data_IF_977727368133
#
_entry.id   IF_977727368133
#
_cell.length_a   1.000
_cell.length_b   1.000
_cell.length_c   1.000
_cell.angle_alpha   90.00
_cell.angle_beta   90.00
_cell.angle_gamma   90.00
#
_symmetry.space_group_name_H-M   'P 1'
#
loop_
_entity.id
_entity.type
_entity.pdbx_description
1 polymer ?
#
# COMPACT_ATOMS: atom_id res chain seq x y z
N UNK A 1 107.88 -51.81 -15.55
CA UNK A 1 106.59 -52.33 -16.53
C UNK A 1 105.92 -52.65 -14.93
N UNK A 2 105.71 -52.45 -14.12
CA UNK A 2 105.00 -53.60 -12.99
C UNK A 2 103.77 -52.44 -12.32
N UNK A 3 105.23 -51.10 -11.87
CA UNK A 3 103.97 -50.04 -11.73
C UNK A 3 102.98 -49.48 -12.27
N UNK A 4 103.74 -49.10 -13.58
CA UNK A 4 102.45 -48.64 -14.56
C UNK A 4 101.48 -49.32 -14.64
N UNK A 5 101.13 -50.72 -14.67
CA UNK A 5 99.85 -51.23 -14.64
C UNK A 5 99.07 -51.23 -13.34
N UNK A 6 99.90 -51.15 -12.29
CA UNK A 6 99.17 -50.64 -10.99
C UNK A 6 98.44 -49.22 -10.89
N UNK A 7 99.14 -48.93 -11.49
CA UNK A 7 98.68 -47.46 -11.59
C UNK A 7 97.51 -47.14 -12.45
N UNK A 8 97.39 -47.65 -13.72
CA UNK A 8 96.61 -47.75 -14.31
C UNK A 8 95.45 -48.37 -13.87
N UNK A 9 95.47 -49.66 -13.35
CA UNK A 9 94.46 -50.15 -12.23
C UNK A 9 93.61 -49.11 -11.55
N UNK A 10 94.80 -48.28 -10.55
CA UNK A 10 93.83 -47.20 -9.77
C UNK A 10 93.18 -46.17 -10.58
N UNK A 11 93.48 -46.23 -11.58
CA UNK A 11 93.13 -44.70 -12.54
C UNK A 11 91.55 -45.07 -12.78
N UNK A 12 91.50 -46.40 -13.28
CA UNK A 12 90.36 -47.21 -13.90
C UNK A 12 89.23 -47.51 -12.78
N UNK A 13 89.71 -48.04 -11.54
CA UNK A 13 88.92 -48.21 -10.50
C UNK A 13 88.14 -47.01 -9.47
N UNK A 14 89.24 -46.00 -10.18
CA UNK A 14 88.71 -44.19 -9.32
C UNK A 14 87.79 -44.22 -10.19
N UNK A 15 87.60 -43.89 -11.47
CA UNK A 15 86.84 -43.50 -12.68
C UNK A 15 85.71 -43.88 -12.72
N UNK A 16 85.76 -45.49 -12.61
CA UNK A 16 84.41 -46.52 -12.12
C UNK A 16 83.55 -45.85 -10.84
N UNK A 17 84.55 -45.86 -9.75
CA UNK A 17 83.66 -45.51 -8.57
C UNK A 17 83.38 -43.77 -8.71
N UNK A 18 83.54 -42.80 -9.52
CA UNK A 18 83.23 -41.67 -9.53
C UNK A 18 81.94 -41.57 -10.86
N UNK A 19 82.23 -42.72 -11.60
CA UNK A 19 81.16 -43.02 -12.58
C UNK A 19 79.39 -43.42 -11.61
N UNK A 20 80.03 -44.14 -10.71
CA UNK A 20 78.57 -44.93 -9.91
C UNK A 20 78.02 -43.28 -9.04
N UNK A 21 78.95 -42.82 -8.48
CA UNK A 21 78.75 -41.60 -7.90
C UNK A 21 77.93 -40.47 -8.74
N UNK A 22 77.93 -40.39 -9.79
CA UNK A 22 77.56 -39.34 -10.81
C UNK A 22 76.02 -40.07 -11.20
N UNK A 23 76.15 -41.29 -11.35
CA UNK A 23 74.80 -41.93 -11.60
C UNK A 23 73.96 -41.99 -10.15
N UNK A 24 74.40 -42.00 -9.29
CA UNK A 24 74.08 -42.24 -8.03
C UNK A 24 72.80 -40.56 -7.95
N UNK A 25 73.69 -39.81 -8.16
CA UNK A 25 73.19 -38.31 -7.96
C UNK A 25 72.19 -38.06 -8.69
N UNK A 26 72.61 -38.85 -10.22
CA UNK A 26 71.67 -38.30 -11.27
C UNK A 26 70.44 -38.83 -10.84
N UNK A 27 70.17 -40.26 -10.51
CA UNK A 27 68.55 -40.64 -10.19
C UNK A 27 68.46 -40.11 -8.94
N UNK A 28 69.15 -39.60 -8.41
CA UNK A 28 68.08 -38.67 -6.76
C UNK A 28 67.33 -37.41 -7.00
N UNK A 29 68.60 -36.73 -8.68
CA UNK A 29 67.56 -35.65 -8.71
C UNK A 29 66.52 -36.28 -9.61
N UNK A 30 66.25 -37.00 -10.19
CA UNK A 30 65.25 -37.12 -10.97
C UNK A 30 64.07 -37.37 -9.99
N UNK A 31 64.53 -38.49 -9.53
CA UNK A 31 63.29 -38.70 -8.44
C UNK A 31 63.03 -37.61 -7.45
N UNK A 32 63.70 -36.27 -6.99
CA UNK A 32 63.47 -35.18 -6.23
C UNK A 32 62.34 -34.04 -7.51
N UNK A 33 63.37 -34.40 -8.61
CA UNK A 33 61.92 -33.43 -10.15
C UNK A 33 60.71 -33.93 -10.02
N UNK A 34 60.62 -35.44 -9.71
CA UNK A 34 59.08 -35.93 -9.77
C UNK A 34 58.08 -35.71 -9.01
N UNK A 35 59.02 -35.68 -7.75
CA UNK A 35 58.51 -35.26 -6.44
C UNK A 35 57.47 -33.91 -6.49
N UNK A 36 59.07 -33.05 -6.93
CA UNK A 36 58.86 -31.57 -6.49
C UNK A 36 57.25 -31.62 -7.74
N UNK A 37 57.74 -32.06 -8.98
CA UNK A 37 56.43 -31.61 -10.35
C UNK A 37 54.95 -32.29 -9.75
N UNK A 38 55.15 -33.39 -8.81
CA UNK A 38 53.57 -33.70 -8.12
C UNK A 38 53.23 -32.69 -7.44
N UNK A 39 53.90 -32.29 -6.06
CA UNK A 39 53.69 -31.23 -4.99
C UNK A 39 53.13 -30.28 -5.76
N UNK A 40 53.81 -30.02 -7.16
CA UNK A 40 53.07 -28.43 -7.84
C UNK A 40 51.95 -28.72 -8.28
N UNK A 41 51.86 -29.67 -9.02
CA UNK A 41 50.50 -30.18 -9.16
C UNK A 41 49.54 -30.17 -8.52
N UNK A 42 49.55 -30.72 -7.12
CA UNK A 42 48.39 -30.51 -6.25
C UNK A 42 48.52 -29.13 -5.74
N UNK A 43 49.43 -28.47 -5.78
CA UNK A 43 49.69 -27.09 -4.87
C UNK A 43 48.53 -25.93 -5.52
N UNK A 44 48.78 -26.46 -7.21
CA UNK A 44 48.15 -25.18 -8.52
C UNK A 44 46.83 -25.91 -7.95
N UNK A 45 46.08 -27.38 -8.26
CA UNK A 45 44.91 -27.35 -7.81
C UNK A 45 44.26 -27.35 -6.40
N UNK A 46 45.09 -26.84 -5.83
CA UNK A 46 44.44 -26.54 -4.43
C UNK A 46 44.05 -25.23 -4.37
N UNK A 47 44.90 -24.07 -5.03
CA UNK A 47 44.96 -22.83 -5.39
C UNK A 47 43.72 -22.91 -6.09
N UNK A 48 43.40 -23.07 -7.36
CA UNK A 48 42.44 -22.64 -8.15
C UNK A 48 40.93 -23.73 -7.30
N UNK A 49 41.00 -24.42 -6.59
CA UNK A 49 40.15 -24.55 -5.48
C UNK A 49 39.39 -24.08 -4.66
N UNK A 50 40.52 -23.43 -3.57
CA UNK A 50 40.89 -22.02 -3.15
C UNK A 50 39.57 -20.56 -3.40
N UNK A 51 40.53 -20.69 -4.62
CA UNK A 51 39.89 -19.30 -5.73
C UNK A 51 38.50 -19.70 -5.67
N UNK A 52 38.09 -21.06 -6.50
CA UNK A 52 36.85 -21.10 -7.04
C UNK A 52 35.52 -20.90 -4.96
N UNK A 53 36.07 -21.48 -4.31
CA UNK A 53 35.40 -21.72 -3.26
C UNK A 53 35.57 -19.88 -2.62
N UNK A 54 36.05 -19.16 -2.69
CA UNK A 54 35.73 -17.96 -2.20
C UNK A 54 35.23 -17.36 -3.07
N UNK A 55 35.17 -17.52 -4.58
CA UNK A 55 34.56 -16.74 -5.54
C UNK A 55 32.86 -17.12 -5.15
N UNK A 56 32.61 -18.27 -4.99
CA UNK A 56 31.58 -18.72 -4.71
C UNK A 56 30.73 -18.05 -3.71
N UNK A 57 31.49 -18.23 -2.35
CA UNK A 57 30.83 -17.60 -1.12
C UNK A 57 30.87 -16.17 -1.19
N UNK A 58 31.76 -15.49 -2.19
CA UNK A 58 31.13 -13.85 -2.08
C UNK A 58 30.11 -13.80 -3.07
N UNK A 59 29.76 -14.70 -4.23
CA UNK A 59 28.49 -14.54 -5.32
C UNK A 59 27.25 -14.76 -4.13
N UNK A 60 27.28 -15.89 -2.90
CA UNK A 60 26.44 -16.06 -2.46
C UNK A 60 25.65 -14.91 -1.19
N UNK A 61 27.18 -14.31 -0.91
CA UNK A 61 27.09 -12.70 -0.14
C UNK A 61 26.47 -11.87 -0.63
N UNK A 62 26.87 -12.03 -1.75
CA UNK A 62 26.14 -10.72 -2.55
C UNK A 62 24.69 -10.85 -3.13
N UNK A 63 24.68 -12.35 -3.69
CA UNK A 63 23.20 -12.54 -3.61
C UNK A 63 21.98 -12.48 -2.59
N UNK A 64 22.78 -12.88 -1.11
CA UNK A 64 21.82 -12.66 0.00
C UNK A 64 22.03 -11.07 0.28
N UNK A 65 22.58 -10.53 0.54
CA UNK A 65 22.40 -8.85 0.59
C UNK A 65 21.53 -8.51 -0.40
N UNK A 66 21.82 -8.79 -1.87
CA UNK A 66 20.34 -8.26 -2.80
C UNK A 66 19.08 -8.64 -2.31
N UNK A 67 19.40 -9.92 -1.96
CA UNK A 67 17.73 -10.89 -1.29
C UNK A 67 17.17 -9.68 0.12
N UNK A 68 18.09 -9.10 0.89
CA UNK A 68 17.76 -8.36 2.11
C UNK A 68 17.35 -7.03 1.63
N UNK A 69 18.00 -6.28 0.65
CA UNK A 69 17.84 -5.23 -0.25
C UNK A 69 16.65 -5.12 -0.64
N UNK A 70 16.05 -6.04 -1.42
CA UNK A 70 14.71 -6.13 -1.72
C UNK A 70 13.73 -6.43 -1.23
N UNK A 71 13.88 -7.55 0.10
CA UNK A 71 12.84 -7.59 0.99
C UNK A 71 12.60 -6.36 1.63
N UNK A 72 13.45 -5.79 1.99
CA UNK A 72 13.54 -4.37 3.29
C UNK A 72 12.75 -3.46 2.40
N UNK A 73 13.01 -3.02 1.08
CA UNK A 73 12.31 -2.28 0.18
C UNK A 73 10.99 -2.75 -0.04
N UNK A 74 10.69 -3.45 -0.09
CA UNK A 74 9.23 -4.01 -0.57
C UNK A 74 8.43 -3.90 0.95
N UNK A 75 8.76 -4.27 2.21
CA UNK A 75 8.40 -4.52 3.50
C UNK A 75 8.48 -2.69 3.57
N UNK A 76 8.99 -1.98 3.55
CA UNK A 76 9.08 -0.26 3.39
C UNK A 76 7.66 -0.14 2.24
N UNK A 77 7.46 -0.30 1.22
CA UNK A 77 6.43 -0.02 -0.31
C UNK A 77 5.03 -0.67 0.79
N UNK A 78 5.26 -1.66 1.03
CA UNK A 78 3.61 -2.33 1.78
C UNK A 78 3.51 -1.91 3.05
N UNK A 79 4.35 -1.32 3.67
CA UNK A 79 3.51 -0.69 4.98
C UNK A 79 3.24 1.16 4.79
N UNK A 80 4.35 1.77 3.69
CA UNK A 80 3.58 3.04 3.29
C UNK A 80 2.65 2.78 2.62
N UNK A 81 2.40 1.68 1.54
CA UNK A 81 0.40 1.77 0.57
C UNK A 81 -0.51 1.65 1.81
N UNK A 82 -0.33 0.89 2.46
CA UNK A 82 -1.27 0.47 3.29
C UNK A 82 -1.56 1.14 4.53
N UNK A 83 -0.80 2.27 5.23
CA UNK A 83 -0.94 3.39 5.78
C UNK A 83 -1.85 4.63 5.55
N UNK A 84 -1.09 5.03 4.38
CA UNK A 84 -1.64 6.58 3.78
C UNK A 84 -3.04 6.10 2.86
N UNK A 85 -3.06 5.03 2.01
CA UNK A 85 -4.40 5.09 1.18
C UNK A 85 -5.30 4.95 1.79
N UNK A 86 -5.21 3.74 3.43
CA UNK A 86 -6.26 3.32 4.28
C UNK A 86 -7.07 4.98 4.59
N UNK A 87 -5.95 5.40 5.37
CA UNK A 87 -6.04 6.94 6.00
C UNK A 87 -7.27 8.21 4.93
N UNK A 88 -7.00 8.14 3.80
CA UNK A 88 -7.48 9.28 3.05
C UNK A 88 -8.58 9.03 2.75
N UNK A 89 -8.94 7.70 2.20
CA UNK A 89 -10.02 6.32 1.94
C UNK A 89 -11.16 6.89 3.19
N UNK A 90 -10.37 6.55 4.23
CA UNK A 90 -11.36 6.57 5.59
C UNK A 90 -11.35 8.56 6.02
N UNK A 91 -11.52 9.24 5.80
CA UNK A 91 -11.11 10.40 6.08
C UNK A 91 -12.34 10.83 5.25
N UNK A 92 -11.77 10.73 3.59
CA UNK A 92 -12.88 11.25 3.24
C UNK A 92 -14.57 10.65 3.36
N UNK A 93 -14.61 9.50 3.01
CA UNK A 93 -15.84 8.87 3.31
C UNK A 93 -16.51 9.37 5.03
N UNK A 94 -15.88 9.70 6.15
CA UNK A 94 -16.54 10.12 7.04
C UNK A 94 -16.76 11.78 6.90
N UNK A 95 -15.84 12.22 6.46
CA UNK A 95 -16.06 13.59 6.09
C UNK A 95 -17.59 13.72 5.37
N UNK A 96 -17.81 12.72 3.80
CA UNK A 96 -18.64 13.11 3.07
C UNK A 96 -19.89 12.59 4.33
N UNK A 97 -19.98 11.45 4.55
CA UNK A 97 -20.74 11.06 5.90
C UNK A 97 -21.68 12.06 6.67
N UNK A 98 -20.43 12.42 7.30
CA UNK A 98 -20.82 13.83 8.07
C UNK A 98 -21.96 14.80 7.09
N UNK A 99 -20.91 15.20 6.46
CA UNK A 99 -21.97 16.28 5.51
C UNK A 99 -23.17 15.51 4.81
N UNK A 100 -23.11 14.58 4.31
CA UNK A 100 -24.91 14.33 4.79
C UNK A 100 -26.01 13.92 5.31
N UNK A 101 -24.83 14.10 6.63
CA UNK A 101 -25.98 13.77 7.67
C UNK A 101 -26.32 15.57 8.24
N UNK A 102 -25.56 16.43 8.25
CA UNK A 102 -25.43 17.81 8.42
C UNK A 102 -26.97 18.23 7.47
N UNK A 103 -26.60 17.76 5.99
CA UNK A 103 -27.56 18.12 5.00
C UNK A 103 -28.89 17.77 5.67
N UNK A 104 -29.53 16.76 6.09
CA UNK A 104 -30.50 15.52 6.22
C UNK A 104 -31.18 16.01 6.94
N UNK A 105 -30.09 16.85 8.74
CA UNK A 105 -30.76 17.19 9.69
C UNK A 105 -31.29 18.97 9.04
N UNK A 106 -30.45 19.44 8.43
CA UNK A 106 -31.09 20.85 7.64
C UNK A 106 -32.44 20.97 6.87
N UNK A 107 -32.47 19.52 6.27
CA UNK A 107 -33.48 19.33 5.57
C UNK A 107 -34.99 19.07 6.45
N UNK A 108 -34.75 17.86 7.61
CA UNK A 108 -35.47 17.62 8.30
C UNK A 108 -36.09 18.75 8.73
N UNK A 109 -35.59 20.07 9.46
CA UNK A 109 -35.56 21.25 10.61
C UNK A 109 -36.45 22.08 9.35
N UNK A 110 -35.91 21.96 8.06
CA UNK A 110 -36.82 23.10 7.46
C UNK A 110 -38.43 22.22 7.08
N UNK A 111 -38.37 21.11 7.01
CA UNK A 111 -39.47 20.27 6.56
C UNK A 111 -40.26 20.45 7.66
N UNK A 112 -40.11 20.25 9.36
CA UNK A 112 -40.72 20.36 10.44
C UNK A 112 -41.33 21.81 10.40
N UNK A 113 -41.00 23.15 10.10
CA UNK A 113 -40.54 24.02 9.81
C UNK A 113 -42.35 24.68 9.17
N UNK A 114 -41.85 24.20 7.81
CA UNK A 114 -43.04 24.21 6.96
C UNK A 114 -44.19 23.56 7.22
N UNK A 115 -44.38 22.53 8.31
CA UNK A 115 -45.36 21.78 8.51
C UNK A 115 -46.26 22.56 9.18
N UNK A 116 -45.33 22.98 10.45
CA UNK A 116 -46.01 24.32 11.41
C UNK A 116 -46.51 25.20 10.91
N UNK A 117 -46.22 25.98 9.56
CA UNK A 117 -46.30 27.13 9.04
C UNK A 117 -47.48 27.28 8.44
N UNK A 118 -47.23 25.70 7.73
CA UNK A 118 -48.86 25.13 6.64
C UNK A 118 -49.89 25.17 7.34
N UNK A 119 -49.99 24.23 9.11
CA UNK A 119 -50.80 24.02 10.24
C UNK A 119 -50.77 25.14 10.09
N UNK A 120 -50.26 26.01 10.90
CA UNK A 120 -50.85 27.83 11.45
C UNK A 120 -51.72 28.27 10.15
N UNK A 121 -51.32 28.17 9.64
CA UNK A 121 -52.28 28.71 8.31
C UNK A 121 -53.56 27.92 7.77
N UNK A 122 -53.73 26.86 7.98
CA UNK A 122 -54.94 26.23 7.52
C UNK A 122 -55.73 26.67 8.83
N UNK A 123 -54.94 26.80 10.35
CA UNK A 123 -56.05 27.41 11.16
C UNK A 123 -56.52 28.29 10.67
N UNK A 124 -56.10 29.54 10.66
CA UNK A 124 -56.21 30.93 10.12
C UNK A 124 -57.28 30.95 9.12
N UNK A 125 -57.18 30.26 8.23
CA UNK A 125 -58.20 29.88 6.75
C UNK A 125 -59.26 29.13 7.04
N UNK A 126 -59.46 28.50 8.00
CA UNK A 126 -60.60 27.79 9.14
C UNK A 126 -61.21 28.77 9.55
N UNK A 127 -60.82 29.25 10.69
CA UNK A 127 -61.52 30.62 11.12
C UNK A 127 -62.40 31.73 10.38
N UNK A 128 -61.24 32.29 9.31
CA UNK A 128 -61.74 33.27 8.25
C UNK A 128 -62.86 32.76 7.23
N UNK A 129 -62.50 31.51 7.18
CA UNK A 129 -64.24 30.85 6.81
C UNK A 129 -65.31 30.29 7.47
N UNK A 130 -65.16 30.55 8.80
CA UNK A 130 -66.27 30.51 9.79
C UNK A 130 -66.76 31.97 9.88
N UNK A 131 -65.48 32.55 10.03
CA UNK A 131 -65.97 34.34 10.17
C UNK A 131 -66.98 34.66 9.58
N UNK A 132 -66.14 34.26 7.65
CA UNK A 132 -67.17 34.81 6.81
C UNK A 132 -68.60 34.92 6.31
N UNK A 133 -68.41 33.16 6.95
CA UNK A 133 -69.71 32.18 7.02
C UNK A 133 -71.01 32.89 7.68
N UNK A 134 -70.13 33.61 9.44
CA UNK A 134 -71.05 34.22 9.81
C UNK A 134 -71.40 35.30 9.40
N UNK A 135 -70.59 36.45 8.96
CA UNK A 135 -70.54 37.53 8.33
C UNK A 135 -71.99 37.74 7.06
N UNK A 136 -71.23 36.62 5.93
CA UNK A 136 -72.70 35.94 5.30
C UNK A 136 -74.32 36.11 5.60
N UNK A 137 -74.25 35.45 6.57
CA UNK A 137 -75.78 34.93 7.30
C UNK A 137 -76.00 36.07 8.82
N UNK A 138 -75.72 37.05 8.76
CA UNK A 138 -75.89 37.97 10.09
C UNK A 138 -76.62 38.93 8.93
N UNK A 139 -77.29 39.55 9.71
CA UNK A 139 -78.61 40.60 9.65
C UNK A 139 -77.84 41.98 8.84
N UNK A 140 -77.64 42.34 7.21
CA UNK A 140 -77.35 43.74 7.30
C UNK A 140 -77.94 44.79 7.29
N UNK A 141 -77.39 45.98 8.21
CA UNK A 141 -78.45 47.18 8.37
C UNK A 141 -78.25 47.66 7.25
N UNK A 142 -78.12 47.70 5.81
CA UNK A 142 -78.33 48.04 4.87
C UNK A 142 -79.90 47.72 4.52
N UNK A 143 -79.93 46.48 4.74
CA UNK A 143 -81.69 46.19 4.84
C UNK A 143 -83.00 46.13 5.47
N UNK A 144 -82.05 47.49 6.46
CA UNK A 144 -83.40 48.36 6.94
C UNK A 144 -84.00 49.60 6.14
N UNK A 145 -83.34 49.76 5.36
CA UNK A 145 -83.67 50.47 4.04
C UNK A 145 -84.71 49.89 2.80
N UNK A 146 -84.54 48.54 2.90
CA UNK A 146 -84.98 48.36 1.57
C UNK A 146 -86.95 48.18 1.27
N UNK A 147 -86.97 49.14 0.44
CA UNK A 147 -88.89 48.98 0.37
C UNK A 147 -89.56 47.78 0.26
N UNK A 148 -90.77 48.01 1.02
CA UNK A 148 -91.81 46.79 1.19
C UNK A 148 -92.04 46.54 -0.66
N UNK A 149 -91.94 45.70 -1.03
CA UNK A 149 -91.90 45.85 -2.36
C UNK A 149 -90.86 45.14 -3.13
N UNK A 150 -89.98 45.01 -2.84
CA UNK A 150 -88.26 44.50 -3.41
C UNK A 150 -88.30 43.34 -3.51
N UNK A 151 -87.65 42.77 -4.41
CA UNK A 151 -88.12 41.33 -4.88
C UNK A 151 -87.40 39.98 -4.17
N UNK A 152 -87.93 38.75 -3.58
CA UNK A 152 -87.53 38.55 -2.94
C UNK A 152 -86.08 37.78 -2.91
N UNK A 153 -85.35 37.93 -3.76
CA UNK A 153 -83.81 37.80 -4.23
C UNK A 153 -82.97 38.53 -3.38
N UNK A 154 -83.14 39.64 -3.26
CA UNK A 154 -83.08 40.56 -2.33
C UNK A 154 -83.20 40.39 -0.53
N UNK A 155 -84.04 40.19 -0.38
CA UNK A 155 -84.15 39.86 0.96
C UNK A 155 -83.64 38.34 1.61
N UNK A 156 -83.23 37.32 0.60
CA UNK A 156 -82.80 36.22 0.93
C UNK A 156 -81.09 36.66 1.35
N UNK A 157 -81.20 38.29 0.92
CA UNK A 157 -79.24 38.41 1.13
C UNK A 157 -79.02 39.11 2.21
N UNK A 158 -80.19 39.15 3.01
CA UNK A 158 -80.20 40.29 4.23
C UNK A 158 -79.73 39.69 5.49
N UNK A 159 -79.35 38.28 5.37
CA UNK A 159 -79.21 37.97 6.83
C UNK A 159 -80.71 37.39 7.54
N UNK A 160 -80.28 36.78 8.25
CA UNK A 160 -81.34 36.14 9.38
C UNK A 160 -81.16 37.51 10.64
N UNK A 161 -82.44 38.21 10.26
CA UNK A 161 -82.75 39.21 12.01
C UNK A 161 -82.60 38.59 12.76
N UNK A 162 -81.54 38.37 13.90
CA UNK A 162 -82.20 38.17 15.09
C UNK A 162 -82.44 38.70 16.52
N UNK A 163 -83.96 38.24 16.74
CA UNK A 163 -84.60 38.63 17.42
C UNK A 163 -84.12 38.60 18.56
#
# INVERSE_FOLDING_TARGET
MRLYGILLLFCLLASLGLLTVLLGQAREMEMIREKTRSLDAIAVDYRQTLEYDSGFRRSLEALVAQGEATASGLEESVSGMDAEQKRGETDVCVEETKRKQEELESLEKTHQQTLESLNAEVNVWKEEVVRAKARLTAYSPICDHLKNGTEPSFRKLCGNKSS
#
